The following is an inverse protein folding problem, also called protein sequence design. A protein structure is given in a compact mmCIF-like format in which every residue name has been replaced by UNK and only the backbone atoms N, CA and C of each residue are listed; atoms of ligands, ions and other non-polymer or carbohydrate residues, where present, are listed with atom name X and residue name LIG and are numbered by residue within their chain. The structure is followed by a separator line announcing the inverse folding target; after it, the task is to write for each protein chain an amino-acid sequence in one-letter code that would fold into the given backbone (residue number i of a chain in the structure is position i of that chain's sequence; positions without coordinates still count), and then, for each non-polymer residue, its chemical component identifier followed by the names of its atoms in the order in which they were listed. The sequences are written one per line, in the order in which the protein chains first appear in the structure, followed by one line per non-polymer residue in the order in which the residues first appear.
data_IF_813384658927
#
_entry.id   IF_813384658927
#
_cell.length_a   1.000
_cell.length_b   1.000
_cell.length_c   1.000
_cell.angle_alpha   90.00
_cell.angle_beta   90.00
_cell.angle_gamma   90.00
#
_symmetry.space_group_name_H-M   'P 1'
#
loop_
_entity.id
_entity.type
_entity.pdbx_description
1 polymer ?
#
# COMPACT_ATOMS: atom_id res chain seq x y z
N UNK A 1 -14.02 -9.63 18.08
CA UNK A 1 -14.01 -7.97 18.82
C UNK A 1 -14.29 -7.23 17.70
N UNK A 2 -15.52 -6.71 18.14
CA UNK A 2 -17.04 -6.45 17.16
C UNK A 2 -16.80 -5.18 15.96
N UNK A 3 -15.56 -4.86 15.87
CA UNK A 3 -15.03 -3.54 15.09
C UNK A 3 -13.09 -3.61 14.83
N UNK A 4 -12.45 -4.93 14.42
CA UNK A 4 -11.54 -5.04 14.42
C UNK A 4 -10.40 -4.21 13.69
N UNK A 5 -11.23 -3.59 12.24
CA UNK A 5 -10.48 -2.68 11.45
C UNK A 5 -10.34 -1.53 11.86
N UNK A 6 -11.72 -0.83 12.65
CA UNK A 6 -11.66 0.41 13.55
C UNK A 6 -10.01 0.17 14.49
N UNK A 7 -10.66 -0.89 14.87
CA UNK A 7 -9.46 -1.12 16.08
C UNK A 7 -7.77 -0.99 16.06
N UNK A 8 -7.74 -1.35 14.65
CA UNK A 8 -6.05 -1.59 14.36
C UNK A 8 -5.42 -0.74 13.94
N UNK A 9 -5.97 0.49 13.59
CA UNK A 9 -5.65 1.66 14.14
C UNK A 9 -4.57 2.16 12.43
N UNK A 10 -4.92 1.30 11.49
CA UNK A 10 -4.49 1.52 10.42
C UNK A 10 -4.74 2.57 9.59
N UNK A 11 -3.73 2.98 9.25
CA UNK A 11 -3.24 3.67 7.83
C UNK A 11 -2.70 3.19 6.80
N UNK A 12 -2.87 4.59 6.05
CA UNK A 12 -2.50 4.51 4.15
C UNK A 12 -1.32 4.64 4.06
N UNK A 13 -0.25 3.83 4.18
CA UNK A 13 1.24 3.68 4.42
C UNK A 13 1.77 3.65 2.26
N UNK A 14 1.62 3.05 1.59
CA UNK A 14 2.07 2.95 0.71
C UNK A 14 0.98 2.65 -0.67
N UNK A 15 1.17 2.97 -1.76
CA UNK A 15 0.10 2.74 -3.13
C UNK A 15 1.46 2.02 -3.97
N UNK A 16 0.92 1.17 -4.89
CA UNK A 16 1.32 0.64 -6.08
C UNK A 16 0.51 1.05 -7.46
N UNK A 17 1.58 1.67 -8.17
CA UNK A 17 1.14 2.61 -9.68
C UNK A 17 1.63 1.43 -10.36
N UNK A 18 0.81 0.92 -11.28
CA UNK A 18 1.24 0.45 -12.37
C UNK A 18 1.43 1.04 -13.40
N UNK A 19 2.39 1.22 -14.56
CA UNK A 19 2.72 1.68 -15.39
C UNK A 19 3.14 0.88 -16.98
N UNK A 20 3.19 1.10 -18.48
CA UNK A 20 3.69 0.89 -18.98
C UNK A 20 5.02 2.00 -19.12
N UNK A 21 5.38 2.86 -18.42
CA UNK A 21 6.44 4.08 -18.73
C UNK A 21 6.75 4.10 -17.59
N UNK A 22 7.20 3.07 -16.42
CA UNK A 22 7.70 3.24 -15.32
C UNK A 22 9.13 4.06 -15.05
N UNK A 23 9.74 4.15 -15.59
CA UNK A 23 10.87 5.70 -15.69
C UNK A 23 10.26 6.93 -15.37
N UNK A 24 9.68 7.15 -16.46
CA UNK A 24 8.57 8.37 -16.61
C UNK A 24 8.27 8.85 -15.86
N UNK A 25 7.25 7.43 -14.99
CA UNK A 25 6.43 7.93 -14.31
C UNK A 25 6.79 8.44 -12.84
N UNK A 26 8.18 7.21 -12.16
CA UNK A 26 9.23 7.60 -11.55
C UNK A 26 9.80 8.75 -11.38
N UNK A 27 10.32 9.24 -12.94
CA UNK A 27 10.98 10.56 -12.44
C UNK A 27 10.04 11.87 -12.19
N UNK A 28 8.92 12.00 -12.87
CA UNK A 28 7.49 12.74 -12.41
C UNK A 28 7.71 12.79 -11.09
N UNK A 29 7.24 12.12 -10.53
CA UNK A 29 6.93 11.63 -9.01
C UNK A 29 8.01 12.29 -7.76
N UNK A 30 9.27 12.01 -8.17
CA UNK A 30 10.98 12.67 -8.02
C UNK A 30 10.98 13.77 -7.70
N UNK A 31 10.45 14.15 -9.11
CA UNK A 31 10.69 15.64 -9.51
C UNK A 31 9.66 16.88 -8.26
N UNK A 32 8.36 15.91 -8.81
CA UNK A 32 6.83 16.83 -8.20
C UNK A 32 6.79 16.63 -6.80
N UNK A 33 7.06 15.91 -6.21
CA UNK A 33 7.17 15.54 -4.54
C UNK A 33 8.54 15.77 -3.92
N UNK A 34 9.57 16.19 -4.85
CA UNK A 34 10.92 15.97 -4.04
C UNK A 34 11.12 14.86 -2.95
N UNK A 35 11.10 13.61 -3.61
CA UNK A 35 11.23 12.39 -2.87
C UNK A 35 12.11 11.49 -3.94
N UNK A 36 13.09 10.80 -2.91
CA UNK A 36 14.44 10.03 -3.61
C UNK A 36 13.43 8.91 -4.32
N UNK A 37 13.91 8.59 -5.50
CA UNK A 37 13.47 6.94 -6.04
C UNK A 37 14.47 6.24 -6.22
N UNK A 38 14.45 4.67 -5.71
CA UNK A 38 15.37 3.44 -5.87
C UNK A 38 14.98 2.94 -6.90
N UNK A 39 15.55 2.19 -7.50
CA UNK A 39 15.47 0.66 -8.12
C UNK A 39 15.12 -0.47 -7.64
N UNK A 40 13.53 -1.21 -7.77
CA UNK A 40 13.20 -2.29 -7.51
C UNK A 40 12.98 -3.75 -8.39
N UNK A 41 12.91 -4.57 -8.13
CA UNK A 41 12.64 -5.27 -9.00
C UNK A 41 11.30 -5.36 -9.40
N UNK A 42 11.22 -4.96 -11.11
CA UNK A 42 9.59 -4.86 -11.55
C UNK A 42 9.76 -3.46 -12.05
N UNK A 43 10.44 -2.61 -11.01
CA UNK A 43 10.05 -1.36 -10.97
C UNK A 43 11.16 -0.19 -10.53
N UNK A 44 10.32 1.11 -9.46
CA UNK A 44 10.73 1.70 -8.66
C UNK A 44 10.18 2.23 -7.20
N UNK A 45 10.69 2.19 -6.09
CA UNK A 45 9.90 2.47 -4.77
C UNK A 45 10.40 4.23 -4.97
N UNK A 46 9.61 5.28 -4.48
CA UNK A 46 9.84 6.74 -3.95
C UNK A 46 9.48 6.66 -2.30
N UNK A 47 10.41 6.96 -1.87
CA UNK A 47 10.54 7.31 -0.35
C UNK A 47 10.11 8.69 0.32
N UNK A 48 9.17 9.34 0.97
CA UNK A 48 10.03 9.95 1.76
C UNK A 48 9.03 10.03 3.07
N UNK A 49 8.94 10.98 3.44
CA UNK A 49 8.51 10.95 5.31
C UNK A 49 6.68 10.63 5.01
N UNK A 50 6.39 9.70 5.82
CA UNK A 50 4.87 9.07 5.92
C UNK A 50 4.36 9.04 4.53
N UNK A 51 5.17 8.81 3.49
CA UNK A 51 4.56 8.33 2.14
C UNK A 51 5.57 7.54 1.18
N UNK A 52 5.07 6.78 1.01
CA UNK A 52 5.58 5.75 -0.29
C UNK A 52 4.68 5.18 -1.50
N UNK A 53 5.61 5.34 -2.51
CA UNK A 53 4.74 4.88 -3.28
C UNK A 53 5.75 3.95 -4.69
N UNK A 54 5.00 3.01 -5.02
CA UNK A 54 5.54 2.45 -5.79
C UNK A 54 5.41 2.10 -7.51
N UNK A 55 6.76 2.37 -8.22
CA UNK A 55 6.18 2.69 -9.70
C UNK A 55 6.36 0.79 -9.91
N UNK A 56 5.44 0.35 -10.73
CA UNK A 56 5.83 -0.98 -11.56
C UNK A 56 5.03 -1.21 -12.51
N UNK A 57 6.16 -1.77 -13.47
CA UNK A 57 5.74 -2.02 -14.92
C UNK A 57 4.63 -2.87 -15.26
N UNK A 58 3.85 -2.29 -16.35
CA UNK A 58 2.91 -3.19 -16.06
C UNK A 58 2.43 -2.86 -17.92
N UNK A 59 1.34 -3.64 -18.80
CA UNK A 59 0.57 -3.36 -19.84
C UNK A 59 -0.32 -2.80 -19.48
N UNK A 60 -0.70 -1.86 -18.26
CA UNK A 60 -2.23 -1.00 -17.85
C UNK A 60 -1.61 -0.01 -16.89
N UNK A 61 -2.00 1.46 -17.05
CA UNK A 61 -1.96 2.35 -16.51
C UNK A 61 -2.78 2.49 -15.81
N UNK A 62 -2.79 1.51 -14.05
CA UNK A 62 -3.58 1.51 -13.24
C UNK A 62 -3.35 1.87 -11.81
N UNK A 63 -4.05 1.82 -11.16
CA UNK A 63 -3.68 1.87 -9.33
C UNK A 63 -3.47 0.10 -9.17
N UNK A 64 -2.28 -0.25 -9.32
CA UNK A 64 -1.75 -1.70 -8.86
C UNK A 64 -2.23 -2.26 -7.38
N UNK A 65 -2.16 -1.55 -6.24
CA UNK A 65 -2.86 -1.83 -5.23
C UNK A 65 -2.88 -1.07 -3.76
N UNK A 66 -3.43 -0.85 -2.83
CA UNK A 66 -3.17 0.00 -1.83
C UNK A 66 -2.79 -0.90 -0.67
N UNK A 67 -2.08 0.30 0.55
CA UNK A 67 -1.49 -1.05 1.61
C UNK A 67 -1.59 0.04 3.05
N UNK A 68 -2.50 -0.83 3.65
CA UNK A 68 -2.06 -0.18 4.92
C UNK A 68 -1.69 -0.89 6.14
N UNK A 69 -1.06 0.05 7.08
CA UNK A 69 -0.14 -0.45 7.77
C UNK A 69 -1.05 -0.43 9.47
N UNK A 70 -0.70 -1.68 9.83
CA UNK A 70 -1.54 -1.50 11.25
C UNK A 70 -0.49 -1.38 12.23
N UNK A 71 -0.95 -1.21 13.42
CA UNK A 71 -0.13 -0.68 14.79
C UNK A 71 0.46 -1.55 15.02
N UNK A 72 0.30 -2.86 15.28
CA UNK A 72 0.98 -3.77 16.07
C UNK A 72 0.81 -5.10 15.45
N UNK A 73 1.14 -6.59 15.64
CA UNK A 73 0.99 -7.77 15.40
C UNK A 73 -0.38 -8.29 15.55
N UNK A 74 -0.72 -8.02 16.60
CA UNK A 74 -2.39 -8.10 17.55
C UNK A 74 -2.96 -8.00 16.80
N UNK A 75 -3.16 -6.46 16.62
CA UNK A 75 -3.98 -5.60 15.42
C UNK A 75 -4.08 -6.65 14.18
N UNK A 76 -2.92 -6.72 13.48
CA UNK A 76 -2.84 -7.10 12.74
C UNK A 76 -3.47 -8.62 12.46
N UNK A 77 -3.44 -9.64 13.42
CA UNK A 77 -3.93 -11.04 13.47
C UNK A 77 -5.43 -10.60 14.05
N UNK A 78 -5.40 -9.94 14.77
CA UNK A 78 -7.28 -9.81 14.94
C UNK A 78 -8.30 -9.40 13.78
N UNK A 79 -7.32 -8.37 12.66
CA UNK A 79 -8.24 -7.95 11.73
C UNK A 79 -8.19 -9.04 10.65
N UNK A 80 -7.22 -9.89 10.37
CA UNK A 80 -6.86 -10.92 9.28
C UNK A 80 -8.06 -11.95 9.49
N UNK A 81 -8.22 -12.43 11.40
CA UNK A 81 -9.25 -12.90 11.64
C UNK A 81 -10.69 -12.61 11.41
N UNK A 82 -10.66 -11.46 11.91
CA UNK A 82 -12.01 -10.71 11.13
C UNK A 82 -12.71 -10.93 10.21
N UNK A 83 -11.61 -10.81 9.70
CA UNK A 83 -12.15 -10.73 7.74
C UNK A 83 -12.47 -12.43 6.89
N UNK A 84 -11.41 -13.00 7.90
CA UNK A 84 -12.33 -14.24 7.71
C UNK A 84 -12.99 -14.97 8.21
N UNK A 85 -13.72 -14.37 9.23
CA UNK A 85 -14.95 -14.94 9.91
C UNK A 85 -16.07 -14.15 9.32
N UNK A 86 -15.86 -13.18 8.35
CA UNK A 86 -16.69 -12.40 7.86
C UNK A 86 -16.85 -12.85 5.83
N UNK A 87 -16.08 -14.03 6.10
CA UNK A 87 -16.04 -15.12 4.53
C UNK A 87 -15.12 -14.06 3.41
N UNK A 88 -14.06 -13.37 3.41
CA UNK A 88 -13.20 -12.52 3.10
C UNK A 88 -11.98 -13.22 3.05
N UNK A 89 -11.53 -13.96 1.70
CA UNK A 89 -10.39 -14.76 1.14
C UNK A 89 -9.42 -13.58 1.26
N UNK A 90 -8.12 -13.81 3.08
CA UNK A 90 -7.09 -13.61 2.55
C UNK A 90 -5.22 -14.13 2.05
N UNK A 91 -5.25 -13.73 1.22
CA UNK A 91 -3.71 -14.38 0.54
C UNK A 91 -2.70 -13.64 1.31
N UNK A 92 -1.46 -14.41 1.11
CA UNK A 92 -0.22 -13.57 1.45
C UNK A 92 0.60 -13.87 0.23
N UNK A 93 1.37 -12.39 0.01
CA UNK A 93 2.38 -12.58 -0.76
C UNK A 93 3.51 -11.53 -0.33
N UNK A 94 4.40 -11.74 -1.19
CA UNK A 94 5.80 -10.91 -0.88
C UNK A 94 5.93 -9.06 -1.53
N UNK A 95 4.60 -9.10 -2.55
CA UNK A 95 4.79 -7.92 -3.33
C UNK A 95 4.48 -6.33 -2.77
N UNK A 96 4.08 -6.14 -1.57
CA UNK A 96 3.60 -5.25 -0.84
C UNK A 96 5.71 -4.60 -0.20
N UNK A 97 5.43 -3.57 0.39
CA UNK A 97 6.52 -2.82 1.32
C UNK A 97 6.53 -3.74 2.82
N UNK A 98 5.66 -4.53 2.87
CA UNK A 98 5.32 -4.87 4.77
C UNK A 98 6.23 -6.04 4.64
N UNK A 99 6.60 -6.32 6.21
CA UNK A 99 7.02 -7.64 6.57
C UNK A 99 6.08 -8.83 5.80
N UNK A 100 6.90 -10.26 6.23
CA UNK A 100 6.23 -11.36 5.96
C UNK A 100 4.51 -11.50 6.72
N UNK A 101 4.47 -11.13 8.01
CA UNK A 101 3.24 -11.60 8.36
C UNK A 101 2.11 -10.37 7.31
N UNK A 102 1.91 -9.97 6.45
CA UNK A 102 1.44 -9.25 5.53
C UNK A 102 0.38 -10.42 4.80
N UNK A 103 -0.32 -9.77 4.49
CA UNK A 103 -1.88 -10.60 3.63
C UNK A 103 -2.96 -9.39 3.05
N UNK A 104 -3.39 -9.74 1.92
CA UNK A 104 -4.10 -8.78 1.10
C UNK A 104 -6.05 -9.55 1.07
N UNK A 105 -6.48 -8.84 0.65
CA UNK A 105 -8.11 -8.86 0.48
C UNK A 105 -8.29 -8.70 -1.45
N UNK A 106 -9.41 -8.81 -1.73
CA UNK A 106 -10.09 -8.48 -3.22
C UNK A 106 -11.33 -8.02 -2.61
N UNK A 107 -11.40 -6.52 -3.22
CA UNK A 107 -12.65 -5.54 -3.25
C UNK A 107 -13.57 -6.76 -4.22
N UNK A 108 -14.86 -5.99 -4.50
CA UNK A 108 -16.10 -6.23 -5.47
C UNK A 108 -14.93 -6.22 -6.93
N UNK A 109 -14.70 -5.39 -7.57
CA UNK A 109 -13.60 -4.93 -8.03
C UNK A 109 -12.37 -5.57 -8.91
N UNK A 110 -12.35 -6.37 -7.46
CA UNK A 110 -10.97 -7.44 -7.59
C UNK A 110 -9.32 -6.19 -7.24
N UNK A 111 -10.01 -4.92 -6.70
CA UNK A 111 -8.78 -4.16 -6.10
C UNK A 111 -7.91 -5.12 -5.09
N UNK A 112 -6.90 -4.86 -5.21
CA UNK A 112 -6.00 -5.72 -4.41
C UNK A 112 -5.88 -4.09 -2.74
N UNK A 113 -6.15 -4.89 -1.53
CA UNK A 113 -5.88 -4.16 -0.60
C UNK A 113 -4.95 -5.04 0.31
N UNK A 114 -3.60 -4.59 0.90
CA UNK A 114 -2.61 -5.34 2.00
C UNK A 114 -3.07 -4.28 3.15
N UNK A 115 -2.54 -5.19 4.01
CA UNK A 115 -2.33 -5.05 5.65
C UNK A 115 -1.29 -5.86 5.91
N UNK A 116 -0.77 -5.28 6.61
CA UNK A 116 0.86 -5.31 7.46
C UNK A 116 1.63 -4.65 8.34
N UNK A 117 2.67 -4.72 8.56
CA UNK A 117 3.11 -4.35 9.53
C UNK A 117 4.39 -3.08 8.60
N UNK A 118 4.76 -1.69 9.02
CA UNK A 118 5.58 -1.25 8.70
C UNK A 118 6.97 -1.96 9.12
N UNK A 119 7.67 -1.74 7.81
CA UNK A 119 9.24 -1.65 8.20
C UNK A 119 9.59 -0.92 9.01
N UNK A 120 9.92 0.30 8.58
CA UNK A 120 10.43 1.49 9.36
C UNK A 120 10.05 1.97 10.52
N UNK A 121 10.64 1.95 11.01
CA UNK A 121 10.45 3.07 12.46
C UNK A 121 11.14 4.36 12.29
N UNK A 122 11.44 4.98 11.32
CA UNK A 122 12.15 6.00 11.36
C UNK A 122 11.67 6.94 10.16
N UNK A 123 10.73 7.70 9.73
CA UNK A 123 10.40 9.02 9.03
C UNK A 123 11.26 9.18 8.84
N UNK A 124 11.74 8.90 6.71
CA UNK A 124 12.44 9.82 6.42
C UNK A 124 12.29 11.31 5.99
N UNK A 125 13.12 11.90 6.61
CA UNK A 125 12.59 13.30 6.21
C UNK A 125 12.70 13.82 4.68
N UNK A 126 11.45 14.23 4.03
CA UNK A 126 11.80 14.84 3.07
C UNK A 126 11.12 16.47 3.30
N UNK A 127 11.80 17.06 1.93
CA UNK A 127 11.07 18.47 1.77
C UNK A 127 9.74 18.71 2.08
N UNK A 128 8.68 18.07 1.38
CA UNK A 128 7.48 17.78 1.54
C UNK A 128 6.47 16.84 2.72
N UNK A 129 5.70 17.89 3.50
CA UNK A 129 5.59 17.05 4.54
C UNK A 129 3.88 16.51 4.45
N UNK A 130 3.84 15.96 3.23
CA UNK A 130 2.14 15.69 3.00
C UNK A 130 2.14 13.71 2.80
N UNK A 131 1.43 13.45 3.88
CA UNK A 131 1.52 11.78 3.75
C UNK A 131 0.33 11.64 3.20
N UNK A 132 0.22 10.25 3.02
CA UNK A 132 -0.98 10.02 2.53
C UNK A 132 -1.97 9.54 2.96
N UNK A 133 -2.86 9.99 3.07
CA UNK A 133 -3.89 10.11 3.87
C UNK A 133 -4.88 9.47 3.37
N UNK A 134 -5.49 9.34 2.11
CA UNK A 134 -6.62 8.62 1.40
C UNK A 134 -6.68 8.36 0.33
N UNK A 135 -7.29 7.30 -0.75
CA UNK A 135 -7.22 6.97 -1.92
C UNK A 135 -8.96 6.55 -1.89
N UNK A 136 -8.90 6.72 -3.48
CA UNK A 136 -10.05 7.10 -4.25
C UNK A 136 -10.03 5.79 -5.39
N UNK A 137 -10.99 4.56 -5.36
CA UNK A 137 -11.26 3.58 -6.43
C UNK A 137 -12.58 4.50 -7.47
N UNK A 138 -12.09 4.10 -8.49
CA UNK A 138 -13.08 4.33 -9.58
C UNK A 138 -14.16 2.46 -8.88
N UNK A 139 -15.30 2.41 -9.34
CA UNK A 139 -15.66 1.29 -9.71
C UNK A 139 -17.12 1.06 -10.45
N UNK A 140 -17.24 0.31 -11.46
CA UNK A 140 -18.23 0.10 -12.54
C UNK A 140 -19.18 -0.41 -11.84
N UNK A 141 -19.46 -1.50 -10.89
CA UNK A 141 -20.59 -1.99 -10.42
C UNK A 141 -20.73 -1.51 -9.13
N UNK A 142 -22.08 -0.52 -9.09
CA UNK A 142 -22.58 -0.15 -7.83
C UNK A 142 -23.64 -0.94 -7.27
#
# INVERSE_FOLDING_TARGET
MKYAAFNSNAYLHHIALNTTRPLELAKFYEKALSIERKPIKGGWVLSGSKRKILILTNKKNCLGFASFACQDSHSLKALKRDFMEKGLKTVQDDKSLFDHDNFFILDCDGNKIYFGLAKDKKDQRSNLYAPLQHITFTSENL
#
